data_IF_290847787804
#
_entry.id   IF_290847787804
#
_cell.length_a   1.000
_cell.length_b   1.000
_cell.length_c   1.000
_cell.angle_alpha   90.00
_cell.angle_beta   90.00
_cell.angle_gamma   90.00
#
_symmetry.space_group_name_H-M   'P 1'
#
loop_
_entity.id
_entity.type
_entity.pdbx_description
1 polymer ?
#
# COMPACT_ATOMS: atom_id res chain seq x y z
N UNK A 1 21.95 49.04 -35.96
CA UNK A 1 22.14 48.64 -34.56
C UNK A 1 21.10 47.63 -34.28
N UNK A 2 21.60 46.12 -34.81
CA UNK A 2 20.41 45.31 -34.11
C UNK A 2 20.66 45.06 -32.73
N UNK A 3 20.22 45.15 -31.84
CA UNK A 3 20.28 44.73 -30.15
C UNK A 3 20.37 42.88 -30.04
N UNK A 4 21.00 42.53 -30.02
CA UNK A 4 20.82 41.34 -29.85
C UNK A 4 20.19 40.80 -28.47
N UNK A 5 19.08 40.26 -28.47
CA UNK A 5 18.17 40.14 -26.95
C UNK A 5 19.24 38.85 -26.58
N UNK A 6 20.04 38.46 -25.71
CA UNK A 6 20.86 37.27 -24.86
C UNK A 6 19.17 36.66 -23.63
N UNK A 7 18.62 36.05 -24.51
CA UNK A 7 18.25 35.17 -23.60
C UNK A 7 18.99 34.47 -22.84
N UNK A 8 19.04 34.88 -21.38
CA UNK A 8 19.56 33.99 -19.69
C UNK A 8 18.88 32.78 -19.64
N UNK A 9 18.84 31.80 -20.56
CA UNK A 9 17.88 30.38 -19.64
C UNK A 9 19.01 30.92 -18.19
N UNK A 10 18.40 31.40 -17.13
CA UNK A 10 18.60 30.85 -16.26
C UNK A 10 17.72 29.39 -15.89
N UNK A 11 18.17 28.29 -16.01
CA UNK A 11 18.00 26.98 -15.55
C UNK A 11 18.78 27.16 -13.85
N UNK A 12 18.02 27.59 -13.37
CA UNK A 12 18.20 27.71 -11.42
C UNK A 12 18.32 26.36 -10.99
N UNK A 13 19.68 26.17 -11.11
CA UNK A 13 20.68 25.30 -11.07
C UNK A 13 19.68 24.26 -8.99
N UNK A 14 19.33 23.42 -9.81
CA UNK A 14 18.59 23.19 -8.46
C UNK A 14 19.24 22.13 -7.38
N UNK A 15 19.85 23.24 -6.70
CA UNK A 15 20.79 22.91 -5.50
C UNK A 15 19.62 21.51 -4.70
N UNK A 16 19.59 20.56 -4.35
CA UNK A 16 19.00 19.48 -3.39
C UNK A 16 19.36 19.61 -2.21
N UNK A 17 18.60 20.16 -0.94
CA UNK A 17 18.53 20.67 0.39
C UNK A 17 19.06 19.14 0.82
N UNK A 18 18.74 18.18 0.46
CA UNK A 18 18.60 16.43 0.56
C UNK A 18 19.73 15.56 0.17
N UNK A 19 20.50 15.06 0.39
CA UNK A 19 21.26 13.99 -0.46
C UNK A 19 20.29 13.31 -1.32
N UNK A 20 20.03 13.02 -2.47
CA UNK A 20 19.29 12.19 -3.18
C UNK A 20 19.05 10.76 -2.40
N UNK A 21 20.23 10.36 -2.48
CA UNK A 21 20.28 9.32 -1.87
C UNK A 21 19.64 9.38 -0.44
N UNK A 22 19.26 9.66 0.44
CA UNK A 22 19.31 10.28 2.00
C UNK A 22 17.96 10.22 1.58
N UNK A 23 17.00 10.53 0.48
CA UNK A 23 15.68 10.84 0.75
C UNK A 23 15.49 9.47 0.29
N UNK A 24 15.63 8.83 -0.66
CA UNK A 24 15.41 7.41 -1.28
C UNK A 24 15.37 6.60 -0.38
N UNK A 25 16.49 6.00 0.70
CA UNK A 25 16.76 5.29 1.34
C UNK A 25 15.68 5.64 2.49
N UNK A 26 15.57 6.69 3.09
CA UNK A 26 14.10 7.02 4.19
C UNK A 26 12.94 6.89 3.75
N UNK A 27 12.81 7.40 2.66
CA UNK A 27 11.13 6.98 1.97
C UNK A 27 10.75 5.75 1.88
N UNK A 28 11.96 4.90 1.86
CA UNK A 28 11.64 3.49 0.95
C UNK A 28 11.70 2.58 2.87
N UNK A 29 12.64 2.88 3.67
CA UNK A 29 12.68 2.17 5.11
C UNK A 29 11.41 2.26 5.75
N UNK A 30 11.11 4.15 5.61
CA UNK A 30 9.56 4.14 6.62
C UNK A 30 8.56 3.68 5.92
N UNK A 31 8.41 3.20 4.53
CA UNK A 31 7.00 2.74 3.91
C UNK A 31 7.07 0.93 4.22
N UNK A 32 8.73 0.85 4.25
CA UNK A 32 8.77 -0.88 4.57
C UNK A 32 8.26 -0.75 5.51
N UNK A 33 8.83 -0.60 6.63
CA UNK A 33 8.66 -0.70 8.38
C UNK A 33 7.09 -0.55 8.29
N UNK A 34 6.53 0.59 7.80
CA UNK A 34 4.42 0.49 7.98
C UNK A 34 3.72 -1.07 7.04
N UNK A 35 4.66 -1.08 6.14
CA UNK A 35 3.72 -2.50 5.12
C UNK A 35 4.55 -3.60 6.25
N UNK A 36 5.64 -3.89 6.74
CA UNK A 36 5.64 -5.02 7.86
C UNK A 36 4.82 -4.60 8.73
N UNK A 37 4.67 -3.79 9.62
CA UNK A 37 3.95 -3.63 10.52
C UNK A 37 2.32 -4.37 10.10
N UNK A 38 2.08 -3.52 9.31
CA UNK A 38 0.40 -4.08 8.30
C UNK A 38 0.08 -5.10 8.32
N UNK A 39 1.39 -6.27 7.61
CA UNK A 39 1.18 -7.42 7.30
C UNK A 39 1.72 -8.59 8.43
N UNK A 40 2.12 -8.04 9.51
CA UNK A 40 2.43 -9.32 10.84
C UNK A 40 1.15 -9.38 11.27
N UNK A 41 0.10 -7.94 11.47
CA UNK A 41 -1.26 -7.95 11.70
C UNK A 41 -1.89 -9.21 10.74
N UNK A 42 -1.94 -9.06 9.29
CA UNK A 42 -3.01 -9.33 8.41
C UNK A 42 -2.68 -10.91 8.82
N UNK A 43 -1.54 -11.40 9.19
CA UNK A 43 -1.08 -12.86 9.45
C UNK A 43 -1.28 -13.40 10.55
N UNK A 44 -1.16 -12.60 11.17
CA UNK A 44 -1.48 -12.80 13.11
C UNK A 44 -3.35 -13.04 12.88
N UNK A 45 -3.71 -12.29 12.32
CA UNK A 45 -5.23 -12.27 12.18
C UNK A 45 -6.35 -13.34 12.26
N UNK A 46 -5.09 -14.23 11.22
CA UNK A 46 -5.69 -15.67 10.74
C UNK A 46 -5.33 -16.83 11.57
N UNK A 47 -3.94 -16.95 11.94
CA UNK A 47 -3.12 -17.94 12.49
C UNK A 47 -3.40 -17.76 13.99
N UNK A 48 -3.75 -16.85 14.67
CA UNK A 48 -3.37 -15.82 16.26
C UNK A 48 -4.07 -15.85 16.71
N UNK A 49 -5.24 -14.64 16.13
CA UNK A 49 -6.08 -13.71 16.92
C UNK A 49 -7.21 -14.26 17.01
N UNK A 50 -7.80 -15.30 16.64
CA UNK A 50 -9.03 -16.31 16.95
C UNK A 50 -9.50 -16.94 18.04
N UNK A 51 -7.94 -17.70 18.55
CA UNK A 51 -7.48 -18.44 19.80
C UNK A 51 -7.20 -17.25 20.90
N UNK A 52 -6.58 -16.01 20.59
CA UNK A 52 -6.42 -15.47 22.01
C UNK A 52 -7.03 -14.45 22.78
N UNK A 53 -7.55 -13.58 21.33
CA UNK A 53 -8.38 -12.40 21.65
C UNK A 53 -10.08 -12.69 21.54
N UNK A 54 -10.42 -13.32 21.05
CA UNK A 54 -12.65 -13.63 21.01
C UNK A 54 -12.39 -14.90 21.74
N UNK A 55 -13.66 -15.14 21.96
CA UNK A 55 -14.37 -16.29 22.99
C UNK A 55 -14.43 -17.27 22.34
N UNK A 56 -13.78 -18.35 22.93
CA UNK A 56 -13.90 -19.87 22.83
C UNK A 56 -15.66 -20.12 22.54
N UNK A 57 -15.31 -20.85 21.42
CA UNK A 57 -16.78 -21.74 21.33
C UNK A 57 -16.99 -21.58 19.57
N UNK A 58 -17.13 -21.05 18.82
CA UNK A 58 -17.26 -21.35 17.48
C UNK A 58 -16.03 -20.74 16.81
N UNK A 59 -14.70 -21.34 16.07
CA UNK A 59 -13.92 -21.47 15.12
C UNK A 59 -14.13 -20.52 14.23
N UNK A 60 -15.55 -20.47 13.58
CA UNK A 60 -15.74 -19.88 12.50
C UNK A 60 -15.87 -18.77 12.98
N UNK A 61 -16.57 -17.99 14.08
CA UNK A 61 -17.41 -16.85 14.25
C UNK A 61 -15.94 -16.40 14.75
N UNK A 62 -15.21 -16.80 15.48
CA UNK A 62 -13.71 -15.85 16.06
C UNK A 62 -13.00 -15.95 14.49
N UNK A 63 -12.74 -16.57 13.89
CA UNK A 63 -12.37 -16.24 12.57
C UNK A 63 -12.75 -14.97 12.17
N UNK A 64 -13.98 -15.21 11.97
CA UNK A 64 -14.78 -13.87 11.31
C UNK A 64 -14.97 -12.47 11.86
N UNK A 65 -14.52 -12.68 13.36
CA UNK A 65 -14.79 -11.36 14.15
C UNK A 65 -12.70 -11.09 14.15
N UNK A 66 -11.50 -11.93 14.17
CA UNK A 66 -11.03 -11.54 13.55
C UNK A 66 -10.62 -10.94 12.02
N UNK A 67 -10.78 -11.47 11.59
CA UNK A 67 -10.74 -10.20 10.05
C UNK A 67 -11.73 -9.03 10.07
N UNK A 68 -13.08 -9.21 10.96
CA UNK A 68 -13.64 -7.78 10.70
C UNK A 68 -12.96 -6.94 11.39
N UNK A 69 -11.67 -7.20 12.93
CA UNK A 69 -10.96 -6.00 13.34
C UNK A 69 -9.58 -5.86 11.95
N UNK A 70 -9.46 -6.78 11.18
CA UNK A 70 -8.22 -6.60 10.13
C UNK A 70 -9.03 -5.45 9.70
N UNK A 71 -10.45 -5.39 8.45
CA UNK A 71 -11.38 -4.44 8.28
C UNK A 71 -11.21 -3.27 8.84
N UNK A 72 -11.00 -2.67 9.95
CA UNK A 72 -11.16 -1.63 10.99
C UNK A 72 -10.15 -0.67 10.16
N UNK A 73 -8.94 -1.10 9.92
CA UNK A 73 -7.78 -0.31 9.72
C UNK A 73 -8.18 0.45 7.96
N UNK A 74 -8.89 -0.44 7.10
CA UNK A 74 -9.38 0.27 6.17
C UNK A 74 -10.31 1.53 5.97
N UNK A 75 -11.01 1.37 7.04
CA UNK A 75 -12.01 2.14 7.46
C UNK A 75 -11.28 3.66 8.27
N UNK A 76 -10.06 3.64 9.12
CA UNK A 76 -9.44 4.11 9.54
C UNK A 76 -8.24 5.00 8.54
N UNK A 77 -7.94 4.17 7.59
CA UNK A 77 -7.09 4.80 6.79
C UNK A 77 -7.50 6.19 5.96
N UNK A 78 -8.77 6.14 5.27
CA UNK A 78 -9.43 7.30 4.59
C UNK A 78 -9.24 8.78 5.98
N UNK A 79 -9.71 8.24 6.77
CA UNK A 79 -9.70 9.27 8.07
C UNK A 79 -8.32 9.73 8.82
N UNK A 80 -7.15 8.82 8.44
CA UNK A 80 -5.88 9.24 8.74
C UNK A 80 -5.90 10.05 7.83
N UNK A 81 -5.55 9.81 6.31
CA UNK A 81 -5.33 10.43 5.03
C UNK A 81 -6.02 11.86 4.86
N UNK A 82 -7.43 11.84 5.96
CA UNK A 82 -7.71 13.69 6.08
C UNK A 82 -6.98 14.04 7.32
N UNK A 83 -6.65 13.71 8.19
CA UNK A 83 -6.28 14.14 9.46
C UNK A 83 -4.77 14.48 9.43
N UNK A 84 -3.82 13.49 8.98
CA UNK A 84 -2.14 13.60 9.05
C UNK A 84 -1.69 14.57 7.22
N UNK A 85 -2.93 14.68 6.46
CA UNK A 85 -3.28 15.46 4.53
C UNK A 85 -3.43 16.98 5.48
N UNK A 86 -3.99 17.07 6.08
CA UNK A 86 -4.31 18.56 6.59
C UNK A 86 -3.04 18.77 7.52
N UNK A 87 -2.25 18.20 8.44
CA UNK A 87 -1.20 18.52 8.95
C UNK A 87 -0.17 19.10 8.36
N UNK A 88 0.16 17.98 6.85
CA UNK A 88 1.18 17.24 5.87
C UNK A 88 0.93 18.78 5.12
N UNK A 89 0.24 19.23 4.85
CA UNK A 89 -0.25 20.77 3.44
C UNK A 89 -0.63 21.73 3.99
N UNK A 90 -0.25 22.25 5.71
CA UNK A 90 -0.45 23.17 6.36
C UNK A 90 0.77 23.14 7.56
N UNK A 91 1.68 22.31 7.79
CA UNK A 91 2.86 21.61 9.09
C UNK A 91 4.10 21.52 8.10
N UNK A 92 4.00 20.70 7.30
CA UNK A 92 4.93 20.04 6.72
C UNK A 92 5.22 18.66 6.46
N UNK A 93 5.75 18.21 5.54
CA UNK A 93 5.58 16.93 5.16
C UNK A 93 6.41 15.91 5.77
N UNK A 94 7.57 16.82 6.98
CA UNK A 94 8.54 15.81 7.66
C UNK A 94 7.70 15.62 9.18
N UNK A 95 7.18 16.70 9.56
CA UNK A 95 6.94 16.56 10.43
C UNK A 95 5.18 15.64 11.08
N UNK A 96 4.53 15.55 9.79
CA UNK A 96 3.50 14.89 10.05
C UNK A 96 3.63 13.39 9.31
N UNK A 97 4.75 12.84 8.46
CA UNK A 97 5.38 11.25 8.32
C UNK A 97 6.31 11.15 9.55
N UNK A 98 6.90 11.92 10.50
CA UNK A 98 7.30 11.87 11.80
C UNK A 98 5.83 11.22 12.70
N UNK A 99 4.68 11.61 12.80
CA UNK A 99 3.63 11.69 13.78
C UNK A 99 2.43 10.54 12.96
N UNK A 100 2.22 10.11 12.07
CA UNK A 100 2.01 8.73 10.93
C UNK A 100 2.66 7.55 11.49
N UNK A 101 4.48 7.66 11.77
CA UNK A 101 4.58 6.63 11.71
C UNK A 101 4.56 6.33 13.56
N UNK A 102 4.89 7.20 14.12
CA UNK A 102 4.44 7.01 15.53
C UNK A 102 3.28 6.69 15.95
N UNK A 103 1.95 7.54 15.30
CA UNK A 103 0.89 6.65 15.78
C UNK A 103 0.82 4.96 14.83
N UNK A 104 1.22 4.77 13.99
CA UNK A 104 1.47 3.52 13.50
C UNK A 104 2.02 2.31 14.64
N UNK A 105 3.05 2.83 14.87
CA UNK A 105 4.53 1.94 15.74
C UNK A 105 3.76 1.46 16.91
N UNK A 106 3.84 2.56 17.58
CA UNK A 106 2.91 2.38 19.02
C UNK A 106 1.70 1.51 18.98
N UNK A 107 0.65 1.85 17.81
CA UNK A 107 -0.55 1.02 17.98
C UNK A 107 0.09 -0.39 17.92
N UNK A 108 1.44 -0.94 16.40
CA UNK A 108 1.61 -2.11 16.77
C UNK A 108 2.12 -2.72 17.73
N UNK A 109 3.02 -2.08 18.38
CA UNK A 109 3.55 -2.63 19.77
C UNK A 109 2.52 -2.85 21.27
N UNK A 110 1.86 -1.97 20.87
CA UNK A 110 0.43 -2.07 21.91
C UNK A 110 -0.77 -3.39 21.74
N UNK A 111 -0.43 -3.87 20.56
CA UNK A 111 -1.23 -4.91 20.22
C UNK A 111 -0.51 -6.31 20.45
N UNK A 112 1.29 -6.18 20.47
CA UNK A 112 2.21 -7.06 20.84
C UNK A 112 2.39 -7.27 22.67
N UNK A 113 1.99 -6.09 23.55
CA UNK A 113 1.08 -6.03 24.73
C UNK A 113 0.30 -6.86 25.26
N UNK A 114 -0.29 -6.72 24.34
CA UNK A 114 -2.18 -7.12 25.05
C UNK A 114 -2.23 -8.46 25.73
N UNK A 115 -3.08 -8.22 26.62
CA UNK A 115 -3.66 -9.58 27.30
C UNK A 115 -5.00 -10.06 26.17
N UNK A 116 -4.82 -11.29 26.09
CA UNK A 116 -6.19 -11.94 25.86
C UNK A 116 -7.58 -12.31 26.34
N UNK A 117 -7.87 -12.85 25.52
CA UNK A 117 -9.33 -13.19 26.36
C UNK A 117 -9.69 -13.86 27.54
N UNK A 118 -9.03 -14.86 27.60
CA UNK A 118 -8.82 -15.42 29.32
C UNK A 118 -8.69 -14.98 30.52
N UNK A 119 -7.74 -12.95 29.89
CA UNK A 119 -7.50 -12.70 30.96
C UNK A 119 -7.97 -11.46 31.47
N UNK A 120 -8.68 -10.48 30.18
CA UNK A 120 -9.47 -9.06 30.26
C UNK A 120 -10.85 -9.31 29.47
N UNK A 121 -11.34 -10.67 29.00
CA UNK A 121 -12.42 -10.74 28.61
C UNK A 121 -12.81 -10.14 27.49
N UNK A 122 -13.92 -9.03 27.36
CA UNK A 122 -14.28 -8.24 26.38
C UNK A 122 -13.72 -7.20 25.78
N UNK A 123 -13.00 -6.97 27.07
CA UNK A 123 -11.85 -6.12 26.60
C UNK A 123 -10.57 -6.17 25.39
N UNK A 124 -10.09 -7.42 25.35
CA UNK A 124 -9.09 -7.89 24.83
C UNK A 124 -9.64 -7.24 23.11
N UNK A 125 -10.90 -7.78 22.90
CA UNK A 125 -11.06 -7.73 21.34
C UNK A 125 -11.25 -6.11 20.68
N UNK A 126 -12.21 -5.47 21.67
CA UNK A 126 -12.06 -4.01 22.42
C UNK A 126 -11.04 -3.02 22.15
N UNK A 127 -9.62 -4.15 22.81
CA UNK A 127 -8.44 -3.02 22.89
C UNK A 127 -7.98 -3.30 21.52
N UNK A 128 -8.31 -4.63 20.87
CA UNK A 128 -7.09 -4.76 19.57
C UNK A 128 -7.76 -3.89 18.51
N UNK A 129 -9.33 -3.77 18.38
CA UNK A 129 -10.02 -3.03 17.21
C UNK A 129 -9.35 -1.53 17.82
N UNK A 130 -9.05 -0.86 18.67
CA UNK A 130 -8.48 0.67 18.69
C UNK A 130 -7.08 0.33 18.52
N UNK A 131 -6.36 -0.45 18.62
CA UNK A 131 -4.86 -0.30 18.44
C UNK A 131 -5.24 -0.45 16.60
N UNK A 132 -5.93 -1.42 15.81
CA UNK A 132 -5.98 -1.61 14.99
C UNK A 132 -6.60 -0.09 14.11
N UNK A 133 -7.00 0.53 14.70
CA UNK A 133 -7.80 1.66 14.13
C UNK A 133 -6.57 2.63 14.65
N UNK A 134 -5.77 2.95 15.63
CA UNK A 134 -4.12 3.36 15.22
C UNK A 134 -3.39 3.17 14.32
N UNK A 135 -3.45 2.31 14.15
CA UNK A 135 -2.57 1.75 13.01
C UNK A 135 -2.76 1.91 11.30
N UNK A 136 -4.14 1.83 11.35
CA UNK A 136 -5.34 2.56 10.20
C UNK A 136 -4.66 3.72 9.92
N UNK A 137 -5.09 4.67 11.04
CA UNK A 137 -4.86 6.04 10.94
C UNK A 137 -3.35 6.61 11.08
N UNK A 138 -2.39 6.04 11.46
CA UNK A 138 -1.16 6.31 10.67
C UNK A 138 -1.16 6.06 9.58
N UNK A 139 -1.01 4.52 9.21
CA UNK A 139 -0.36 4.06 7.62
C UNK A 139 -1.30 4.89 6.62
N UNK A 140 -2.88 5.76 6.99
CA UNK A 140 -3.55 6.74 6.38
C UNK A 140 -2.72 7.87 5.71
N UNK A 141 -1.94 8.08 6.59
CA UNK A 141 -1.09 9.74 6.59
C UNK A 141 0.62 9.14 5.52
N UNK A 142 0.75 8.30 6.16
CA UNK A 142 2.18 7.61 5.54
C UNK A 142 2.53 8.46 3.97
N UNK A 143 1.67 7.17 3.28
CA UNK A 143 1.73 6.85 1.75
C UNK A 143 1.96 7.99 1.18
N UNK A 144 1.25 8.90 1.14
CA UNK A 144 1.11 10.74 0.33
C UNK A 144 2.77 11.05 0.89
N UNK A 145 2.77 11.26 1.93
CA UNK A 145 4.06 12.04 2.57
C UNK A 145 5.25 11.21 2.11
N UNK A 146 5.26 10.20 2.23
CA UNK A 146 6.50 9.56 1.47
C UNK A 146 6.42 9.92 0.09
N UNK A 147 5.74 9.44 -0.98
CA UNK A 147 5.82 9.43 -2.11
C UNK A 147 6.04 11.20 -2.16
N UNK A 148 5.48 11.94 -2.03
CA UNK A 148 5.84 13.91 -1.98
C UNK A 148 7.31 13.86 -1.66
N UNK A 149 7.46 12.95 -0.20
CA UNK A 149 9.15 13.59 -0.22
C UNK A 149 10.23 13.21 -1.13
N UNK A 150 9.93 11.70 -1.93
CA UNK A 150 10.59 11.29 -2.86
C UNK A 150 10.46 12.06 -4.28
N UNK A 151 9.13 12.63 -4.50
CA UNK A 151 8.93 13.19 -5.74
C UNK A 151 9.62 14.80 -5.67
N UNK A 152 9.35 15.31 -4.98
CA UNK A 152 9.49 16.82 -4.28
C UNK A 152 10.64 16.93 -4.29
N UNK A 153 11.74 15.96 -4.22
CA UNK A 153 13.62 16.11 -4.09
C UNK A 153 14.00 15.31 -5.45
N UNK A 154 13.15 14.97 -6.41
CA UNK A 154 13.60 14.02 -7.35
C UNK A 154 13.67 15.35 -8.76
N UNK A 155 14.34 15.31 -9.43
CA UNK A 155 14.82 16.07 -10.71
C UNK A 155 14.04 15.91 -11.72
N UNK A 156 13.61 16.88 -12.03
CA UNK A 156 12.23 17.02 -13.11
C UNK A 156 12.04 16.04 -13.70
N UNK A 157 13.13 14.84 -14.87
CA UNK A 157 12.83 13.85 -15.79
C UNK A 157 13.03 12.43 -14.96
N UNK A 158 13.04 12.06 -13.59
CA UNK A 158 13.05 11.23 -12.95
C UNK A 158 12.29 10.98 -11.44
N UNK A 159 11.07 11.82 -11.62
CA UNK A 159 10.06 12.28 -10.94
C UNK A 159 9.43 10.44 -10.25
N UNK A 160 9.14 9.81 -11.77
CA UNK A 160 8.74 8.43 -11.44
C UNK A 160 9.40 7.39 -10.90
N UNK A 161 10.47 7.29 -11.38
CA UNK A 161 11.48 6.52 -10.87
C UNK A 161 11.58 7.07 -8.93
N UNK A 162 12.06 8.21 -8.54
CA UNK A 162 12.31 8.54 -7.17
C UNK A 162 10.94 8.22 -6.64
N UNK A 163 9.54 8.24 -7.21
CA UNK A 163 8.47 8.34 -6.27
C UNK A 163 7.94 6.62 -6.26
N UNK A 164 8.91 5.74 -7.39
CA UNK A 164 8.84 3.92 -6.86
C UNK A 164 9.40 3.54 -5.83
N UNK A 165 10.40 4.44 -5.21
CA UNK A 165 11.28 4.07 -4.19
C UNK A 165 10.11 3.68 -2.98
N UNK A 166 9.60 4.34 -2.24
CA UNK A 166 8.22 4.22 -1.42
C UNK A 166 7.96 3.31 -1.31
N UNK A 167 7.14 2.63 -3.10
CA UNK A 167 6.27 1.60 -3.04
C UNK A 167 7.10 0.05 -3.27
N UNK A 168 8.69 0.48 -2.95
CA UNK A 168 9.42 -1.00 -2.59
C UNK A 168 9.14 -1.51 -1.07
N UNK A 169 8.76 -0.29 -0.30
CA UNK A 169 8.23 -0.83 0.75
C UNK A 169 7.09 -1.70 0.91
N UNK A 170 6.28 -2.29 0.22
CA UNK A 170 5.28 -2.76 0.01
C UNK A 170 5.73 -4.67 0.36
N UNK A 171 6.71 -4.79 -0.87
CA UNK A 171 7.39 -6.11 -1.53
C UNK A 171 8.28 -6.39 -0.01
N UNK A 172 8.87 -5.74 0.10
CA UNK A 172 10.33 -5.66 1.19
C UNK A 172 9.14 -5.73 2.75
N UNK A 173 8.61 -4.89 2.74
CA UNK A 173 7.44 -5.56 4.14
C UNK A 173 6.62 -6.95 4.38
N UNK A 174 6.26 -7.11 2.70
CA UNK A 174 5.23 -8.31 3.05
C UNK A 174 6.32 -9.72 3.03
N UNK A 175 7.56 -9.53 2.16
CA UNK A 175 8.49 -10.48 2.52
C UNK A 175 9.43 -11.09 4.20
N UNK A 176 9.37 -9.98 4.67
CA UNK A 176 9.54 -9.56 6.01
C UNK A 176 8.97 -9.94 7.01
N UNK A 177 7.66 -9.79 6.61
CA UNK A 177 6.68 -9.68 7.77
C UNK A 177 6.10 -11.64 7.87
N UNK A 178 5.78 -12.39 6.74
CA UNK A 178 5.61 -13.43 6.14
C UNK A 178 6.87 -14.39 6.20
N UNK A 179 8.06 -13.98 6.33
CA UNK A 179 9.27 -14.48 6.93
C UNK A 179 9.35 -14.75 8.10
N UNK A 180 9.32 -13.56 8.91
CA UNK A 180 9.52 -13.51 9.98
C UNK A 180 8.24 -14.54 11.22
N UNK A 181 7.45 -14.81 10.48
CA UNK A 181 6.79 -15.60 10.85
C UNK A 181 6.74 -17.31 10.58
N UNK A 182 7.50 -17.48 9.23
CA UNK A 182 7.98 -18.24 8.94
C UNK A 182 9.17 -18.98 9.82
N UNK A 183 10.18 -17.90 9.92
CA UNK A 183 11.19 -18.68 11.20
C UNK A 183 10.72 -18.36 12.18
N UNK A 184 9.82 -18.19 12.75
CA UNK A 184 9.46 -18.18 14.37
C UNK A 184 8.71 -19.95 14.46
N UNK A 185 7.91 -20.01 13.63
CA UNK A 185 7.26 -21.32 13.10
C UNK A 185 8.12 -22.20 13.42
N UNK A 186 9.42 -22.08 12.55
CA UNK A 186 11.03 -23.34 12.67
C UNK A 186 11.31 -23.26 13.77
N UNK A 187 11.61 -22.29 14.77
CA UNK A 187 12.21 -21.91 15.72
C UNK A 187 11.95 -22.28 16.93
N UNK A 188 10.12 -22.36 16.78
CA UNK A 188 9.35 -22.77 18.49
C UNK A 188 8.66 -23.73 18.23
N UNK A 189 8.12 -24.58 19.56
CA UNK A 189 7.16 -25.30 19.30
C UNK A 189 5.58 -24.46 18.97
N UNK A 190 4.75 -25.29 18.73
CA UNK A 190 3.13 -24.96 18.57
C UNK A 190 3.05 -23.91 19.83
N UNK A 191 3.07 -24.68 20.78
CA UNK A 191 2.81 -23.92 22.37
C UNK A 191 3.66 -22.75 22.70
N UNK A 192 4.75 -22.72 22.20
CA UNK A 192 6.00 -21.80 22.39
C UNK A 192 4.89 -20.04 21.71
N UNK A 193 4.99 -21.01 20.03
CA UNK A 193 4.45 -19.61 19.10
C UNK A 193 3.10 -19.20 19.50
N UNK A 194 2.13 -19.77 20.31
CA UNK A 194 0.65 -19.15 20.70
C UNK A 194 1.10 -18.89 21.84
N UNK A 195 1.60 -19.13 22.42
CA UNK A 195 1.90 -18.81 24.17
C UNK A 195 2.85 -17.05 24.15
N UNK A 196 3.79 -17.03 23.15
CA UNK A 196 4.37 -15.63 23.39
C UNK A 196 5.08 -15.26 21.67
N UNK A 197 5.83 -16.29 21.19
CA UNK A 197 6.22 -16.20 20.10
C UNK A 197 5.38 -15.26 18.95
N UNK A 198 4.18 -15.04 18.74
CA UNK A 198 3.62 -14.21 17.65
C UNK A 198 3.84 -12.77 18.48
N UNK A 199 4.38 -12.34 19.63
CA UNK A 199 3.80 -11.00 20.15
C UNK A 199 5.69 -10.37 19.51
N UNK A 200 6.55 -11.30 19.35
CA UNK A 200 7.95 -11.10 18.79
C UNK A 200 7.95 -10.42 18.01
N UNK A 201 7.09 -10.47 16.66
CA UNK A 201 7.52 -9.30 15.21
C UNK A 201 6.57 -8.18 16.10
N UNK A 202 5.69 -7.84 16.64
CA UNK A 202 5.28 -6.63 17.02
C UNK A 202 5.75 -5.97 18.41
N UNK A 203 6.35 -6.48 19.07
CA UNK A 203 7.36 -5.67 19.88
C UNK A 203 8.38 -5.31 19.27
N UNK A 204 8.79 -5.96 18.10
CA UNK A 204 10.47 -5.68 17.36
C UNK A 204 9.84 -4.67 16.26
N UNK A 205 8.54 -4.23 16.61
CA UNK A 205 8.17 -3.01 15.66
C UNK A 205 8.73 -1.75 16.49
N UNK A 206 9.07 -2.20 17.68
CA UNK A 206 9.56 -0.51 18.50
C UNK A 206 10.65 -0.22 17.87
N UNK A 207 11.63 -1.51 17.65
CA UNK A 207 13.41 -1.45 17.04
C UNK A 207 13.36 -0.59 15.23
N UNK A 208 11.76 -0.79 14.97
CA UNK A 208 11.93 -0.83 13.54
C UNK A 208 11.20 0.52 13.66
N UNK A 209 10.54 1.24 14.49
CA UNK A 209 10.11 2.79 15.02
C UNK A 209 11.78 3.69 15.02
N UNK A 210 12.33 3.25 16.26
CA UNK A 210 13.27 3.59 16.49
C UNK A 210 14.05 4.30 14.84
N UNK A 211 14.28 3.17 14.53
CA UNK A 211 15.39 3.45 12.97
C UNK A 211 14.02 3.93 12.00
N UNK A 212 13.53 4.16 12.05
CA UNK A 212 12.37 4.74 11.28
C UNK A 212 11.95 6.61 11.36
N UNK A 213 12.11 6.58 12.74
CA UNK A 213 12.26 8.26 13.19
C UNK A 213 13.41 8.88 13.23
N UNK A 214 14.93 8.30 13.46
CA UNK A 214 16.51 8.03 13.34
C UNK A 214 16.49 8.84 11.80
N UNK A 215 16.00 7.87 10.58
CA UNK A 215 16.39 8.58 9.54
C UNK A 215 15.34 9.47 8.97
N UNK A 216 13.92 9.68 9.36
CA UNK A 216 12.90 10.91 9.32
C UNK A 216 13.39 12.05 9.67
N UNK A 217 13.89 12.30 11.11
CA UNK A 217 14.45 13.34 11.96
C UNK A 217 15.58 14.06 11.17
N UNK A 218 16.50 13.24 10.05
CA UNK A 218 17.61 13.55 9.43
C UNK A 218 17.27 14.50 8.49
N UNK A 219 16.27 14.35 7.90
CA UNK A 219 15.61 14.73 6.59
C UNK A 219 14.76 16.24 6.96
N UNK A 220 15.52 17.55 5.97
CA UNK A 220 14.81 18.50 5.51
C UNK A 220 14.03 18.60 4.78
N UNK A 221 13.13 19.75 4.94
CA UNK A 221 11.74 20.05 4.71
C UNK A 221 11.72 20.01 3.22
N UNK A 222 11.13 19.60 2.29
CA UNK A 222 10.66 19.61 0.96
C UNK A 222 10.55 21.08 0.41
N UNK A 223 11.42 21.01 -0.72
CA UNK A 223 11.47 22.71 -1.17
C UNK A 223 10.27 23.03 -1.75
N UNK A 224 9.77 22.26 -2.49
CA UNK A 224 8.09 22.79 -2.96
C UNK A 224 7.42 22.99 -1.43
N UNK A 225 7.21 22.43 -0.02
CA UNK A 225 5.73 23.16 0.41
C UNK A 225 6.86 24.15 1.41
N UNK A 226 8.09 24.76 1.50
CA UNK A 226 8.92 25.52 1.94
C UNK A 226 8.48 26.70 1.08
N UNK A 227 8.57 26.68 -0.31
CA UNK A 227 8.30 27.82 -1.31
C UNK A 227 6.60 28.17 -0.83
N UNK A 228 5.69 26.94 -0.84
CA UNK A 228 4.08 27.21 -0.43
C UNK A 228 4.28 28.14 0.61
N UNK A 229 4.90 27.60 1.45
CA UNK A 229 4.59 28.07 2.96
C UNK A 229 5.49 29.83 3.20
N UNK A 230 6.25 29.96 2.45
CA UNK A 230 6.78 31.27 2.78
C UNK A 230 5.85 32.35 1.33
N UNK A 231 4.93 31.82 0.14
CA UNK A 231 4.10 32.69 -0.07
C UNK A 231 3.09 32.70 0.70
N UNK A 232 2.58 32.32 1.95
CA UNK A 232 1.46 32.16 2.71
C UNK A 232 0.21 31.78 1.93
N UNK A 233 0.17 30.12 0.94
CA UNK A 233 -0.61 30.03 0.33
C UNK A 233 -1.49 28.56 0.59
N UNK A 234 -0.98 28.71 2.06
CA UNK A 234 -1.35 27.73 2.40
C UNK A 234 -3.24 27.34 2.43
N UNK A 235 -3.80 26.59 2.68
CA UNK A 235 -5.40 26.01 2.93
C UNK A 235 -5.72 25.82 4.20
N UNK A 236 -7.08 26.46 4.57
CA UNK A 236 -7.22 26.52 5.76
C UNK A 236 -7.51 25.42 5.97
N UNK A 237 -8.84 24.94 5.31
CA UNK A 237 -9.09 23.19 5.33
C UNK A 237 -8.62 22.78 3.78
N UNK A 238 -7.85 21.90 4.22
CA UNK A 238 -7.64 21.26 2.83
C UNK A 238 -8.71 19.44 1.93
N UNK A 239 -8.86 19.04 2.91
CA UNK A 239 -9.81 18.40 2.93
C UNK A 239 -11.02 18.99 2.13
N UNK A 240 -11.67 20.29 2.71
CA UNK A 240 -12.77 20.84 2.47
C UNK A 240 -12.74 21.05 1.04
N UNK A 241 -11.51 21.72 0.94
CA UNK A 241 -11.41 22.42 -0.49
C UNK A 241 -11.04 21.36 -1.93
N UNK A 242 -10.41 20.43 -1.25
CA UNK A 242 -10.56 18.68 -1.88
C UNK A 242 -11.96 18.49 -2.55
N UNK A 243 -12.76 17.85 -1.53
CA UNK A 243 -14.06 17.66 -1.81
C UNK A 243 -15.02 19.06 -2.32
N UNK A 244 -14.86 20.44 -2.34
CA UNK A 244 -15.90 20.96 -3.35
C UNK A 244 -15.19 21.53 -4.77
N UNK A 245 -14.01 21.54 -4.49
CA UNK A 245 -13.14 22.17 -5.80
C UNK A 245 -12.76 20.88 -7.14
N UNK A 246 -11.81 20.10 -6.14
CA UNK A 246 -11.71 19.33 -6.96
C UNK A 246 -11.98 17.89 -6.89
N UNK A 247 -13.28 17.83 -6.69
CA UNK A 247 -13.99 16.67 -6.73
C UNK A 247 -13.95 15.54 -7.90
N UNK A 248 -13.94 16.01 -9.14
CA UNK A 248 -13.22 15.49 -10.48
C UNK A 248 -12.24 14.82 -10.39
N UNK A 249 -11.10 15.00 -9.76
CA UNK A 249 -9.81 15.14 -9.61
C UNK A 249 -9.60 13.71 -8.67
N UNK A 250 -10.34 13.63 -7.43
CA UNK A 250 -10.07 13.00 -6.66
C UNK A 250 -10.97 11.72 -6.91
N UNK A 251 -12.20 12.04 -7.79
CA UNK A 251 -12.66 10.70 -8.29
C UNK A 251 -11.79 9.82 -9.24
N UNK A 252 -11.14 10.77 -10.02
CA UNK A 252 -10.33 9.60 -10.97
C UNK A 252 -9.20 9.46 -10.26
N UNK A 253 -8.32 9.93 -9.23
CA UNK A 253 -7.45 9.44 -8.68
C UNK A 253 -8.02 8.02 -8.16
N UNK A 254 -9.28 8.02 -7.19
CA UNK A 254 -9.31 7.14 -6.48
C UNK A 254 -9.57 5.56 -7.52
N UNK A 255 -10.20 5.95 -8.66
CA UNK A 255 -10.37 4.72 -9.71
C UNK A 255 -9.07 4.22 -10.23
N UNK A 256 -8.29 5.41 -10.57
CA UNK A 256 -7.08 5.57 -10.61
C UNK A 256 -6.35 4.16 -10.42
N UNK A 257 -6.42 4.00 -8.43
CA UNK A 257 -5.70 2.94 -7.97
C UNK A 257 -6.50 1.80 -8.26
N UNK A 258 -7.51 1.96 -8.20
CA UNK A 258 -8.45 0.85 -7.71
C UNK A 258 -8.22 -0.86 -8.55
N UNK A 259 -7.80 -0.98 -10.19
CA UNK A 259 -7.25 -1.58 -10.56
C UNK A 259 -5.61 -2.42 -9.61
N UNK A 260 -4.69 -1.49 -8.96
CA UNK A 260 -3.67 -2.01 -8.64
C UNK A 260 -4.47 -3.13 -7.17
N UNK A 261 -5.23 -2.24 -6.05
CA UNK A 261 -5.65 -2.68 -5.09
C UNK A 261 -6.26 -4.02 -5.24
N UNK A 262 -7.23 -4.28 -6.12
CA UNK A 262 -8.12 -5.43 -6.28
C UNK A 262 -6.98 -6.55 -6.85
N UNK A 263 -6.07 -6.09 -7.70
CA UNK A 263 -5.06 -7.46 -7.98
C UNK A 263 -4.40 -7.61 -7.11
N UNK A 264 -3.45 -6.69 -5.99
CA UNK A 264 -2.83 -7.46 -5.10
C UNK A 264 -3.50 -8.44 -4.06
N UNK A 265 -4.65 -7.80 -4.10
CA UNK A 265 -5.10 -8.94 -2.88
C UNK A 265 -6.23 -9.78 -3.34
N UNK A 266 -6.36 -9.84 -4.62
CA UNK A 266 -7.03 -11.36 -5.27
C UNK A 266 -5.97 -11.88 -5.17
N UNK A 267 -4.06 -11.51 -5.60
CA UNK A 267 -2.91 -12.59 -5.87
C UNK A 267 -2.70 -12.87 -4.84
N UNK A 268 -2.78 -12.25 -3.78
CA UNK A 268 -2.32 -12.59 -2.59
C UNK A 268 -3.18 -13.52 -1.21
N UNK A 269 -4.36 -12.70 -1.09
CA UNK A 269 -5.37 -13.37 -0.18
C UNK A 269 -6.51 -14.29 -1.02
N UNK A 270 -6.76 -13.58 -1.85
CA UNK A 270 -7.98 -14.77 -2.68
C UNK A 270 -6.73 -16.25 -3.20
N UNK A 271 -6.22 -15.93 -3.65
CA UNK A 271 -5.43 -16.82 -4.21
C UNK A 271 -4.74 -17.89 -2.86
N UNK A 272 -4.08 -17.14 -2.41
CA UNK A 272 -4.11 -18.10 -1.03
C UNK A 272 -5.09 -18.75 -0.47
N UNK A 273 -6.34 -18.49 -0.23
CA UNK A 273 -7.02 -19.41 0.16
C UNK A 273 -7.86 -20.00 -0.61
N UNK A 274 -7.82 -19.77 -2.21
CA UNK A 274 -8.57 -20.70 -2.75
C UNK A 274 -7.56 -22.21 -3.60
N UNK A 275 -6.22 -21.49 -3.56
CA UNK A 275 -4.89 -22.86 -3.39
C UNK A 275 -4.79 -23.77 -2.24
N UNK A 276 -5.17 -22.96 -1.17
CA UNK A 276 -4.96 -24.01 0.44
C UNK A 276 -6.64 -24.66 0.66
N UNK A 277 -7.79 -24.18 -0.02
CA UNK A 277 -9.06 -24.60 0.40
C UNK A 277 -8.95 -26.01 0.01
N UNK A 278 -9.48 -27.06 0.35
CA UNK A 278 -9.82 -28.28 0.10
C UNK A 278 -10.76 -28.44 -1.07
N UNK A 279 -10.39 -29.61 -2.04
CA UNK A 279 -11.18 -29.96 -3.72
C UNK A 279 -12.47 -30.15 -2.88
N UNK A 280 -14.30 -30.13 -3.41
CA UNK A 280 -13.71 -29.11 -4.39
C UNK A 280 -13.87 -27.71 -5.10
N UNK A 281 -13.62 -26.92 -3.73
CA UNK A 281 -13.80 -25.57 -3.26
C UNK A 281 -12.58 -25.00 -3.82
N UNK A 282 -11.07 -25.08 -3.50
CA UNK A 282 -10.20 -24.86 -3.99
C UNK A 282 -9.29 -26.30 -4.67
N UNK A 283 -7.74 -25.96 -4.74
CA UNK A 283 -6.63 -26.99 -4.97
C UNK A 283 -6.11 -27.81 -4.17
N UNK A 284 -6.87 -27.72 -2.92
CA UNK A 284 -5.84 -28.60 -1.51
C UNK A 284 -4.55 -28.45 -1.32
N UNK A 285 -3.57 -27.52 -1.96
CA UNK A 285 -2.19 -27.64 -1.73
C UNK A 285 -1.70 -27.05 -0.65
N UNK A 286 -0.79 -27.89 -0.01
CA UNK A 286 -0.02 -27.39 1.31
C UNK A 286 0.23 -26.19 1.19
N UNK A 287 -0.17 -25.39 2.55
CA UNK A 287 -0.57 -23.86 2.61
C UNK A 287 1.35 -23.48 2.59
N UNK A 288 2.35 -24.03 3.17
CA UNK A 288 4.03 -23.58 3.00
C UNK A 288 4.22 -23.73 1.86
N UNK A 289 3.71 -24.36 0.80
CA UNK A 289 4.23 -24.32 -0.74
C UNK A 289 3.74 -23.12 -1.61
N UNK A 290 2.59 -22.23 -0.94
CA UNK A 290 1.67 -21.43 -1.45
C UNK A 290 2.69 -20.45 -0.60
N UNK A 291 2.56 -20.27 0.27
CA UNK A 291 3.46 -19.12 1.10
C UNK A 291 4.41 -19.17 0.51
N UNK A 292 5.32 -20.14 0.38
CA UNK A 292 6.89 -19.85 -0.59
C UNK A 292 6.71 -19.82 -2.16
N UNK A 293 5.54 -20.20 -2.64
CA UNK A 293 5.17 -19.47 -3.91
C UNK A 293 5.70 -18.18 -3.87
N UNK A 294 4.24 -17.56 -2.91
CA UNK A 294 3.71 -15.62 -2.59
C UNK A 294 5.28 -15.46 -2.70
N UNK A 295 6.25 -15.75 -1.59
CA UNK A 295 7.55 -15.33 -1.51
C UNK A 295 8.29 -14.81 -2.39
N UNK A 296 8.37 -16.19 -3.44
CA UNK A 296 9.35 -15.76 -4.69
C UNK A 296 8.69 -14.84 -5.47
N UNK A 297 7.40 -15.17 -5.66
CA UNK A 297 6.59 -14.21 -7.03
C UNK A 297 6.88 -12.62 -6.12
N UNK A 298 6.81 -12.03 -4.84
CA UNK A 298 6.79 -11.41 -4.53
C UNK A 298 8.02 -10.45 -4.95
N UNK A 299 9.38 -11.07 -5.31
CA UNK A 299 10.79 -10.77 -5.78
C UNK A 299 10.30 -9.74 -7.52
N UNK A 300 9.27 -11.02 -8.19
CA UNK A 300 8.89 -10.26 -9.19
C UNK A 300 8.27 -8.42 -9.25
N UNK A 301 7.41 -8.50 -8.01
CA UNK A 301 7.04 -7.37 -7.55
C UNK A 301 7.97 -6.60 -7.52
N UNK A 302 8.85 -6.89 -6.39
CA UNK A 302 9.73 -5.86 -6.23
C UNK A 302 10.56 -5.05 -7.35
N UNK A 303 11.12 -5.70 -8.28
CA UNK A 303 11.55 -5.24 -9.48
C UNK A 303 11.12 -4.64 -10.87
N UNK A 304 9.86 -5.52 -10.48
CA UNK A 304 8.99 -4.47 -11.58
C UNK A 304 8.90 -2.79 -11.09
N UNK A 305 8.79 -2.63 -10.07
CA UNK A 305 8.34 -1.22 -9.24
C UNK A 305 9.48 -0.20 -9.73
N UNK A 306 10.67 -0.59 -9.70
CA UNK A 306 11.76 0.75 -10.43
C UNK A 306 11.60 0.56 -11.78
N UNK A 307 11.37 -0.68 -12.03
CA UNK A 307 11.09 -0.55 -13.79
C UNK A 307 10.34 0.19 -14.32
N UNK A 308 8.47 -0.04 -13.70
CA UNK A 308 7.75 1.17 -14.43
C UNK A 308 7.96 2.45 -13.93
N UNK A 309 8.52 2.73 -12.88
CA UNK A 309 9.01 4.23 -12.75
C UNK A 309 9.81 4.63 -13.64
N UNK A 310 10.64 3.87 -14.40
CA UNK A 310 11.45 4.23 -15.46
C UNK A 310 10.74 4.29 -17.12
N UNK A 311 9.73 3.56 -17.16
CA UNK A 311 9.00 3.48 -18.23
C UNK A 311 7.82 4.57 -18.21
N UNK A 312 7.75 4.97 -17.02
CA UNK A 312 6.68 6.13 -16.92
C UNK A 312 7.64 7.43 -17.00
N UNK A 313 8.96 7.68 -16.53
CA UNK A 313 9.38 8.62 -16.74
C UNK A 313 10.09 8.53 -18.56
N UNK A 314 10.28 7.54 -19.03
CA UNK A 314 10.48 7.31 -20.43
C UNK A 314 9.35 8.16 -21.52
N UNK A 315 8.09 7.14 -21.14
CA UNK A 315 7.12 7.24 -21.94
C UNK A 315 6.00 8.15 -21.83
N UNK A 316 6.10 8.75 -20.04
CA UNK A 316 4.56 9.06 -19.75
C UNK A 316 4.02 8.38 -18.78
N UNK A 317 3.45 8.80 -18.03
CA UNK A 317 3.00 8.63 -16.62
C UNK A 317 1.17 7.45 -17.37
N UNK A 318 0.58 8.48 -18.20
CA UNK A 318 -1.09 8.01 -18.55
C UNK A 318 -0.27 7.10 -19.51
N UNK A 319 0.46 7.16 -20.00
CA UNK A 319 0.89 6.39 -21.46
C UNK A 319 0.76 5.09 -20.73
N UNK A 320 2.02 4.79 -19.80
CA UNK A 320 2.91 3.79 -19.18
C UNK A 320 1.45 2.73 -18.59
N UNK A 321 0.68 3.81 -17.56
CA UNK A 321 -0.49 3.23 -17.17
C UNK A 321 -1.63 2.51 -18.16
N UNK A 322 -2.22 2.94 -19.16
CA UNK A 322 -2.96 2.20 -20.15
C UNK A 322 -2.38 1.35 -20.19
N UNK A 323 -1.24 1.02 -21.12
CA UNK A 323 -0.75 -0.33 -21.51
C UNK A 323 -0.73 -1.06 -20.06
N UNK A 324 -0.13 -0.66 -18.74
CA UNK A 324 0.07 -1.79 -17.76
C UNK A 324 -1.59 -2.32 -17.53
N UNK A 325 -2.59 -1.14 -17.27
CA UNK A 325 -4.06 -1.44 -17.07
C UNK A 325 -4.76 -2.78 -18.42
N UNK A 326 -4.10 -2.57 -19.58
CA UNK A 326 -5.04 -3.12 -20.65
C UNK A 326 -3.82 -4.93 -20.30
N UNK A 327 -2.77 -5.03 -19.70
CA UNK A 327 -2.11 -6.23 -19.82
C UNK A 327 -3.23 -6.86 -18.55
N UNK A 328 -3.43 -5.88 -17.17
CA UNK A 328 -4.02 -6.73 -15.80
C UNK A 328 -5.81 -7.21 -16.78
N UNK A 329 -6.32 -6.31 -17.74
CA UNK A 329 -7.43 -7.18 -18.05
C UNK A 329 -6.96 -7.86 -18.96
N UNK A 330 -5.81 -8.55 -20.02
CA UNK A 330 -5.57 -9.30 -20.46
C UNK A 330 -5.37 -10.65 -19.87
N UNK A 331 -4.77 -10.38 -18.50
CA UNK A 331 -4.38 -11.60 -17.43
C UNK A 331 -5.58 -11.98 -16.90
N UNK A 332 -6.39 -11.17 -16.72
CA UNK A 332 -7.63 -10.97 -16.02
C UNK A 332 -8.56 -11.79 -16.36
N UNK A 333 -8.64 -12.07 -18.18
CA UNK A 333 -9.49 -12.33 -18.85
C UNK A 333 -9.09 -13.96 -19.15
N UNK A 334 -7.38 -13.88 -19.43
CA UNK A 334 -6.83 -14.94 -19.98
C UNK A 334 -6.25 -16.12 -19.05
N UNK A 335 -5.97 -15.63 -17.93
CA UNK A 335 -4.62 -16.65 -17.35
C UNK A 335 -5.82 -17.11 -16.08
N UNK A 336 -6.76 -17.17 -15.45
CA UNK A 336 -7.07 -17.22 -14.41
C UNK A 336 -7.60 -19.18 -14.61
N UNK A 337 -8.33 -19.56 -15.41
CA UNK A 337 -9.07 -21.07 -15.24
C UNK A 337 -7.37 -21.54 -16.00
N UNK A 338 -6.71 -21.12 -16.87
CA UNK A 338 -5.58 -22.00 -17.45
C UNK A 338 -4.17 -22.42 -16.71
N UNK A 339 -3.73 -20.96 -15.58
CA UNK A 339 -2.89 -21.22 -14.61
C UNK A 339 -2.88 -21.75 -13.29
N UNK A 340 -3.87 -20.74 -12.72
CA UNK A 340 -4.54 -20.84 -11.38
C UNK A 340 -5.60 -22.39 -11.18
N UNK A 341 -6.68 -22.10 -12.57
CA UNK A 341 -7.34 -23.58 -12.21
C UNK A 341 -7.18 -24.72 -12.90
N UNK A 342 -5.89 -24.72 -12.98
CA UNK A 342 -5.11 -25.79 -13.32
C UNK A 342 -4.59 -27.03 -12.46
N UNK A 343 -4.67 -26.75 -11.24
CA UNK A 343 -4.30 -27.21 -10.30
C UNK A 343 -2.48 -27.50 -9.85
N UNK A 344 -2.28 -27.28 -10.84
CA UNK A 344 -0.47 -27.84 -11.11
C UNK A 344 0.35 -26.54 -10.42
N UNK A 345 1.10 -27.01 -9.16
CA UNK A 345 2.02 -25.61 -8.66
C UNK A 345 2.99 -24.42 -9.19
N UNK A 346 3.27 -25.52 -10.21
CA UNK A 346 4.06 -24.78 -11.66
C UNK A 346 3.55 -23.40 -12.20
N UNK A 347 2.26 -24.06 -12.78
CA UNK A 347 0.99 -22.80 -13.29
C UNK A 347 0.95 -22.03 -12.18
N UNK A 348 0.22 -22.61 -10.94
CA UNK A 348 0.12 -21.71 -10.05
C UNK A 348 1.22 -20.46 -9.47
N UNK A 349 2.20 -20.91 -9.66
CA UNK A 349 3.09 -20.19 -9.34
C UNK A 349 3.21 -19.24 -10.60
N UNK A 350 3.38 -19.76 -11.61
CA UNK A 350 3.16 -18.49 -12.81
C UNK A 350 2.61 -17.50 -12.61
N UNK A 351 1.15 -18.08 -12.22
CA UNK A 351 -0.14 -17.24 -12.45
C UNK A 351 0.14 -16.48 -11.12
N UNK A 352 0.98 -16.73 -9.90
CA UNK A 352 1.25 -15.74 -9.09
C UNK A 352 2.19 -14.73 -9.56
N UNK A 353 3.32 -15.32 -10.25
CA UNK A 353 4.86 -14.42 -10.75
C UNK A 353 4.12 -13.45 -11.80
N UNK A 354 3.44 -13.39 -12.73
CA UNK A 354 2.74 -12.55 -13.80
C UNK A 354 2.30 -11.60 -12.99
N UNK A 355 1.10 -11.95 -11.91
CA UNK A 355 -0.16 -11.16 -11.19
C UNK A 355 0.70 -10.19 -10.58
N UNK A 356 1.51 -10.73 -9.77
CA UNK A 356 2.86 -9.79 -9.04
C UNK A 356 3.33 -8.92 -9.34
N UNK A 357 4.05 -9.15 -10.42
CA UNK A 357 4.84 -8.69 -11.78
C UNK A 357 3.86 -7.68 -12.30
N UNK A 358 2.89 -7.61 -12.75
CA UNK A 358 1.68 -6.82 -12.82
C UNK A 358 1.56 -5.57 -11.75
N UNK A 359 1.37 -6.31 -10.50
CA UNK A 359 1.69 -5.18 -9.47
C UNK A 359 2.14 -4.45 -9.38
N UNK A 360 3.26 -5.15 -9.36
CA UNK A 360 4.48 -4.09 -9.71
C UNK A 360 4.81 -2.82 -10.30
N UNK A 361 4.44 -3.41 -11.87
CA UNK A 361 4.37 -2.28 -13.08
C UNK A 361 2.82 -1.15 -12.72
N UNK A 362 2.07 -1.45 -12.26
CA UNK A 362 1.31 -0.89 -11.56
C UNK A 362 0.99 0.03 -10.44
N UNK A 363 2.13 -0.41 -9.14
CA UNK A 363 2.16 0.46 -8.55
C UNK A 363 3.27 1.36 -8.16
N UNK A 364 4.15 1.28 -9.28
CA UNK A 364 5.75 1.77 -9.11
C UNK A 364 4.84 3.45 -9.49
N UNK A 365 4.60 3.48 -11.20
CA UNK A 365 4.49 4.99 -11.03
C UNK A 365 3.30 5.88 -10.54
N UNK A 366 3.01 5.27 -9.23
CA UNK A 366 1.80 6.23 -8.65
C UNK A 366 2.51 6.88 -7.82
N UNK A 367 3.27 6.33 -7.21
CA UNK A 367 3.94 7.77 -5.93
C UNK A 367 4.14 8.48 -7.16
N UNK A 368 4.59 8.51 -8.15
CA UNK A 368 4.71 10.66 -9.04
C UNK A 368 3.62 10.44 -9.56
N UNK A 369 2.22 9.76 -10.25
CA UNK A 369 1.19 9.98 -10.98
C UNK A 369 0.03 10.64 -9.79
N UNK A 370 -0.19 9.95 -9.02
CA UNK A 370 -1.43 10.20 -8.02
C UNK A 370 -0.95 11.40 -7.72
N UNK A 371 0.06 12.24 -6.91
CA UNK A 371 0.11 13.49 -6.35
C UNK A 371 0.12 14.69 -7.52
N UNK A 372 1.13 14.08 -8.86
CA UNK A 372 1.23 15.33 -9.83
C UNK A 372 -0.56 15.56 -10.39
N UNK A 373 -1.58 14.96 -9.82
CA UNK A 373 -2.86 15.05 -10.61
C UNK A 373 -3.43 16.31 -9.31
N UNK A 374 -3.19 16.78 -8.53
CA UNK A 374 -3.80 17.66 -7.52
C UNK A 374 -2.61 19.03 -7.48
N UNK A 375 -2.99 20.27 -7.45
CA UNK A 375 -2.46 21.28 -6.94
C UNK A 375 -1.25 21.16 -6.14
N UNK A 376 -0.47 21.95 -5.60
CA UNK A 376 0.42 22.19 -4.75
C UNK A 376 -0.20 22.51 -2.83
N UNK A 377 -1.21 22.79 -2.77
CA UNK A 377 -1.64 23.46 -2.07
C UNK A 377 -2.85 22.28 -1.10
N UNK A 378 -3.21 21.30 -2.02
CA UNK A 378 -4.06 20.12 -1.41
C UNK A 378 -3.38 18.42 -1.62
N UNK A 379 -2.30 18.95 -2.13
CA UNK A 379 -1.32 17.79 -3.15
C UNK A 379 -1.49 16.47 -1.88
N UNK A 380 -1.06 16.60 -0.88
CA UNK A 380 -0.87 15.61 0.74
C UNK A 380 -2.17 14.86 0.31
N UNK A 381 -3.15 15.93 1.09
CA UNK A 381 -4.73 15.48 1.26
C UNK A 381 -5.33 14.53 0.29
N UNK A 382 -4.77 15.44 -1.28
CA UNK A 382 -5.81 14.61 -2.20
C UNK A 382 -5.01 13.28 -2.73
N UNK A 383 -3.80 13.32 -2.72
CA UNK A 383 -3.06 12.19 -2.99
C UNK A 383 -3.17 10.57 -2.32
N UNK A 384 -3.06 11.56 -1.01
CA UNK A 384 -3.50 9.98 0.48
C UNK A 384 -4.82 9.97 0.15
N UNK A 385 -5.82 10.66 0.41
CA UNK A 385 -7.64 10.65 0.59
C UNK A 385 -7.65 9.69 -0.81
N UNK A 386 -7.56 9.81 -1.98
CA UNK A 386 -7.44 8.94 -3.09
C UNK A 386 -7.55 7.62 -3.17
N UNK A 387 -6.02 7.56 -2.74
CA UNK A 387 -5.26 6.02 -2.57
C UNK A 387 -6.32 5.28 -1.23
N UNK A 388 -6.41 5.59 -0.19
CA UNK A 388 -6.75 5.47 0.87
C UNK A 388 -8.25 4.94 0.83
N UNK A 389 -9.36 5.60 0.19
CA UNK A 389 -10.69 5.79 -0.46
C UNK A 389 -10.26 4.53 -1.21
N UNK A 390 -9.69 4.34 -2.47
CA UNK A 390 -9.55 2.98 -3.47
C UNK A 390 -9.28 1.93 -2.66
N UNK A 391 -8.61 1.61 -1.42
CA UNK A 391 -8.04 1.24 -0.65
C UNK A 391 -9.73 0.50 0.42
N UNK A 392 -10.81 0.99 0.17
CA UNK A 392 -11.84 0.24 0.77
C UNK A 392 -12.42 -0.59 -0.70
N UNK A 393 -12.59 0.37 -1.86
CA UNK A 393 -12.99 -0.58 -2.97
C UNK A 393 -12.85 -1.51 -3.40
N UNK A 394 -11.17 -1.33 -3.51
CA UNK A 394 -10.63 -2.54 -4.09
C UNK A 394 -9.27 -3.66 -3.39
N UNK A 395 -9.51 -3.06 -1.95
CA UNK A 395 -8.59 -4.32 -1.09
C UNK A 395 -9.56 -4.65 -0.05
N UNK A 396 -10.32 -3.69 0.58
CA UNK A 396 -11.33 -4.55 1.67
C UNK A 396 -12.44 -5.36 1.51
N UNK A 397 -13.07 -5.63 0.56
CA UNK A 397 -14.08 -6.05 -0.26
C UNK A 397 -13.43 -6.99 -1.45
N UNK A 398 -12.54 -7.06 -2.32
CA UNK A 398 -11.74 -7.78 -2.90
C UNK A 398 -11.92 -9.76 -2.81
N UNK A 399 -11.43 -9.79 -1.73
CA UNK A 399 -11.24 -10.85 -1.84
C UNK A 399 -12.70 -11.82 -1.23
N UNK A 400 -13.32 -11.02 -0.54
CA UNK A 400 -14.74 -11.68 -0.47
C UNK A 400 -15.44 -12.00 -1.49
N UNK A 401 -15.61 -10.74 -2.16
CA UNK A 401 -16.55 -10.79 -3.27
C UNK A 401 -15.59 -12.01 -4.52
N UNK A 402 -14.30 -12.10 -4.43
CA UNK A 402 -13.47 -12.84 -5.78
C UNK A 402 -14.32 -14.29 -4.92
N UNK A 403 -14.28 -14.73 -3.58
CA UNK A 403 -14.42 -16.10 -3.06
C UNK A 403 -16.13 -16.09 -3.19
N UNK A 404 -17.12 -14.86 -3.16
CA UNK A 404 -18.18 -15.48 -3.28
C UNK A 404 -18.63 -15.85 -5.16
N UNK A 405 -18.12 -14.73 -5.60
CA UNK A 405 -17.90 -15.18 -7.46
C UNK A 405 -17.80 -16.80 -7.53
N UNK A 406 -16.30 -17.03 -7.21
CA UNK A 406 -15.29 -18.57 -7.18
C UNK A 406 -16.43 -19.24 -7.02
N UNK A 407 -17.65 -19.64 -5.69
CA UNK A 407 -18.40 -20.40 -5.41
C UNK A 407 -19.52 -20.30 -6.03
N UNK A 408 -20.27 -19.33 -6.49
CA UNK A 408 -21.32 -19.36 -7.49
C UNK A 408 -21.34 -19.46 -8.81
N UNK A 409 -19.96 -18.94 -9.38
CA UNK A 409 -20.02 -18.90 -11.11
C UNK A 409 -18.63 -19.58 -11.46
N UNK A 410 -17.91 -19.36 -10.73
CA UNK A 410 -16.51 -20.53 -10.94
C UNK A 410 -15.58 -19.12 -10.96
N UNK A 411 -14.32 -19.83 -11.35
CA UNK A 411 -13.00 -19.18 -11.54
C UNK A 411 -12.61 -18.11 -12.40
N UNK A 412 -13.60 -18.43 -13.36
CA UNK A 412 -13.53 -16.86 -14.52
C UNK A 412 -14.93 -15.99 -14.46
N UNK A 413 -14.87 -16.05 -13.38
CA UNK A 413 -16.18 -14.83 -13.16
C UNK A 413 -15.14 -13.89 -12.33
N UNK A 414 -14.42 -14.20 -11.57
CA UNK A 414 -13.09 -13.82 -10.64
C UNK A 414 -12.18 -12.99 -11.52
N UNK A 415 -11.95 -14.07 -12.75
CA UNK A 415 -11.17 -12.70 -13.92
C UNK A 415 -12.10 -12.09 -14.37
N UNK A 416 -12.71 -11.52 -14.81
CA UNK A 416 -13.99 -10.84 -15.25
C UNK A 416 -14.14 -9.77 -14.30
N UNK A 417 -14.29 -9.78 -12.52
CA UNK A 417 -14.02 -8.97 -11.76
C UNK A 417 -13.17 -8.43 -11.54
N UNK A 418 -11.69 -8.66 -11.87
CA UNK A 418 -10.95 -8.07 -12.26
C UNK A 418 -10.50 -7.09 -13.20
N UNK A 419 -11.30 -7.74 -14.12
CA UNK A 419 -11.15 -7.15 -15.59
C UNK A 419 -12.26 -5.91 -15.54
N UNK A 420 -12.96 -6.18 -14.97
CA UNK A 420 -14.28 -5.04 -14.62
C UNK A 420 -13.28 -3.85 -13.51
N UNK A 421 -13.05 -4.07 -12.69
CA UNK A 421 -12.03 -2.91 -11.80
C UNK A 421 -11.04 -2.44 -12.61
N UNK A 422 -10.21 -3.36 -13.70
CA UNK A 422 -9.26 -2.65 -14.44
C UNK A 422 -9.90 -1.77 -15.29
N UNK A 423 -11.09 -1.92 -15.81
CA UNK A 423 -11.26 -1.47 -17.44
C UNK A 423 -12.34 -0.11 -16.31
N UNK A 424 -12.44 -0.16 -14.78
CA UNK A 424 -12.77 1.70 -14.66
C UNK A 424 -11.78 2.22 -14.41
N UNK A 425 -10.40 1.60 -13.70
CA UNK A 425 -9.00 2.23 -13.94
C UNK A 425 -8.83 2.90 -15.51
N UNK A 426 -9.34 1.80 -16.56
CA UNK A 426 -8.31 2.13 -17.56
C UNK A 426 -9.61 3.26 -17.89
N UNK A 427 -10.69 3.87 -17.76
CA UNK A 427 -11.89 4.65 -17.90
C UNK A 427 -10.98 5.86 -17.40
N UNK A 428 -11.19 5.98 -16.10
CA UNK A 428 -10.27 6.94 -15.27
C UNK A 428 -8.63 7.29 -16.08
N UNK A 429 -8.21 6.75 -15.61
CA UNK A 429 -6.85 6.84 -16.92
C UNK A 429 -7.16 7.65 -18.22
N UNK A 430 -7.95 7.18 -19.05
CA UNK A 430 -8.73 8.17 -20.27
C UNK A 430 -9.20 9.33 -19.89
N UNK A 431 -9.68 9.79 -18.89
CA UNK A 431 -10.34 10.76 -18.64
C UNK A 431 -9.14 11.91 -17.94
N UNK A 432 -7.57 11.61 -17.52
CA UNK A 432 -7.49 12.28 -17.12
C UNK A 432 -6.36 12.67 -18.01
N UNK A 433 -5.22 13.22 -18.04
CA UNK A 433 -4.66 14.36 -18.73
C UNK A 433 -2.76 13.47 -18.26
N UNK A 434 -1.74 14.04 -19.15
CA UNK A 434 -0.32 13.53 -18.91
C UNK A 434 0.14 14.38 -18.38
N UNK A 435 1.07 13.72 -17.21
CA UNK A 435 1.56 14.74 -15.79
C UNK A 435 2.74 14.73 -16.19
N UNK A 436 3.09 14.40 -16.66
CA UNK A 436 5.16 13.91 -17.16
C UNK A 436 5.88 15.50 -17.11
N UNK A 437 5.12 16.14 -17.36
CA UNK A 437 6.10 17.79 -17.98
C UNK A 437 5.60 18.89 -16.92
N UNK A 438 4.48 18.54 -15.55
CA UNK A 438 3.78 19.42 -14.92
C UNK A 438 5.07 19.68 -14.00
N UNK A 439 4.58 21.15 -13.66
CA UNK A 439 5.49 22.05 -12.66
C UNK A 439 5.23 20.89 -11.62
N UNK A 440 5.97 20.67 -10.36
CA UNK A 440 5.51 20.40 -9.08
C UNK A 440 5.75 21.95 -7.94
#
# INVERSE_FOLDING_TARGET
MQATATTLDHEQEYTPINSRNKVLVASLIGTAIEFFDFYIYATAAVIVFPHIFFPQGDPTAATLQSLATFAIAFVARPIGSAVFGHFGDRVGRKATLVASLLTMGISTVVIGLLPGYATIGIFAPLLLALARFGQGLGLGGEWGGAALLATENAPPRKRALYGSFPQLGAPIGFFFANGTFLLLSWLLTDEQFMSWGWRVPFIFSAVLVIIGLYVRVSLHESPVFEKVAKAKKQVKIPLGTLLTKHVRVTVLGTFIMLATYTLFYIMTVYSMTFSTAAAPVGLGLPRNEVLWMLMRAVIGFAVMVPLAGLLADAFGRRKSMVVITTLIILFALFAFNPLLGSGNPALVFVFLLLGLSLMGLTFGPMGALLPELFPTEVRYTGASFSYNVSSILGASVAPYIAAWLQTNYGLGAVGLYLAAMAGLTLIALLLTHETRHQSL
#
